data_IF_073733811487
#
_entry.id   IF_073733811487
#
_cell.length_a   1.000
_cell.length_b   1.000
_cell.length_c   1.000
_cell.angle_alpha   90.00
_cell.angle_beta   90.00
_cell.angle_gamma   90.00
#
_symmetry.space_group_name_H-M   'P 1'
#
loop_
_entity.id
_entity.type
_entity.pdbx_description
1 polymer ?
#
# COMPACT_ATOMS: atom_id res chain seq x y z
N UNK A 1 -4.07 12.99 -9.54
CA UNK A 1 -3.37 12.91 -9.16
C UNK A 1 -2.26 11.86 -9.63
N UNK A 2 -1.39 11.12 -10.38
CA UNK A 2 -0.69 10.08 -10.28
C UNK A 2 0.59 10.07 -9.74
N UNK A 3 1.07 9.50 -8.19
CA UNK A 3 2.15 9.02 -8.22
C UNK A 3 3.01 7.86 -8.50
N UNK A 4 4.31 7.99 -8.84
CA UNK A 4 4.96 6.92 -9.37
C UNK A 4 5.76 6.42 -7.73
N UNK A 5 5.77 5.18 -7.21
CA UNK A 5 6.51 5.05 -6.06
C UNK A 5 6.84 3.56 -7.06
N UNK A 6 7.60 2.88 -5.64
CA UNK A 6 8.20 1.45 -5.79
C UNK A 6 7.99 0.49 -4.58
N UNK A 7 7.29 -0.35 -4.76
CA UNK A 7 7.07 -0.85 -3.40
C UNK A 7 7.42 -2.57 -3.65
N UNK A 8 7.94 -3.24 -2.83
CA UNK A 8 8.01 -4.37 -2.64
C UNK A 8 7.25 -5.33 -3.00
N UNK A 9 7.72 -6.60 -3.76
CA UNK A 9 7.02 -8.07 -4.10
C UNK A 9 6.66 -8.36 -3.41
N UNK A 10 5.25 -8.47 -2.85
CA UNK A 10 4.96 -9.30 -2.01
C UNK A 10 3.80 -10.36 -2.78
N UNK A 11 4.09 -11.74 -2.64
CA UNK A 11 3.68 -12.61 -3.56
C UNK A 11 1.81 -12.99 -3.38
N UNK A 12 1.16 -11.97 -2.73
CA UNK A 12 0.17 -11.95 -2.29
C UNK A 12 -0.59 -10.56 -2.13
N UNK A 13 -0.42 -9.55 -1.59
CA UNK A 13 -0.59 -7.98 -0.82
C UNK A 13 -0.18 -7.72 -2.14
N UNK A 14 -0.90 -6.20 -2.72
CA UNK A 14 -0.37 -5.37 -3.63
C UNK A 14 -0.70 -4.23 -3.10
N UNK A 15 -1.19 -3.43 -2.24
CA UNK A 15 -1.72 -2.46 -2.13
C UNK A 15 -0.14 -1.41 -1.47
N UNK A 16 -0.76 -0.54 -1.10
CA UNK A 16 -0.03 1.21 -0.47
C UNK A 16 1.20 0.80 0.27
N UNK A 17 0.60 -0.27 1.66
CA UNK A 17 1.22 -0.47 2.98
C UNK A 17 2.67 -1.36 2.60
N UNK A 18 3.11 -1.23 1.58
CA UNK A 18 4.90 -2.64 1.07
C UNK A 18 5.68 -1.49 1.61
N UNK A 19 7.05 -2.13 1.61
CA UNK A 19 8.43 -1.60 1.84
C UNK A 19 8.80 -1.07 0.69
N UNK A 20 9.42 0.49 0.69
CA UNK A 20 9.93 0.96 -0.15
C UNK A 20 11.79 0.57 -0.64
N UNK A 21 12.17 1.13 -1.23
CA UNK A 21 13.68 1.07 -1.56
C UNK A 21 14.37 1.44 -0.09
N UNK A 22 15.39 0.96 0.62
CA UNK A 22 15.92 1.07 1.54
C UNK A 22 17.71 0.90 1.23
N UNK A 23 18.29 1.98 2.34
CA UNK A 23 19.47 1.57 2.25
C UNK A 23 20.28 -0.04 2.88
N UNK A 24 21.29 0.00 2.33
CA UNK A 24 21.98 -1.41 3.18
C UNK A 24 22.84 -1.05 3.52
N UNK A 25 23.00 -1.06 4.81
CA UNK A 25 24.25 -0.87 5.61
C UNK A 25 25.70 -1.54 5.17
N UNK A 26 25.52 -2.98 4.37
CA UNK A 26 26.38 -3.65 4.65
C UNK A 26 27.40 -3.78 3.39
N UNK A 27 26.62 -2.44 2.17
CA UNK A 27 27.12 -2.04 1.16
C UNK A 27 27.68 -0.92 1.00
N UNK A 28 29.12 -0.53 0.69
CA UNK A 28 29.25 1.07 0.34
C UNK A 28 28.60 1.94 -0.07
N UNK A 29 28.25 3.01 -0.13
CA UNK A 29 27.88 4.28 -0.38
C UNK A 29 27.62 4.19 -1.94
N UNK A 30 28.70 4.14 -2.44
CA UNK A 30 29.30 3.70 -4.20
C UNK A 30 28.66 2.37 -4.61
N UNK A 31 27.84 1.78 -3.67
CA UNK A 31 27.56 0.16 -4.09
C UNK A 31 26.07 0.77 -5.09
N UNK A 32 25.64 0.15 -6.26
CA UNK A 32 24.12 -0.01 -7.18
C UNK A 32 23.55 0.44 -6.46
N UNK A 33 23.14 -0.54 -5.49
CA UNK A 33 21.91 -0.70 -4.82
C UNK A 33 21.76 0.93 -3.99
N UNK A 34 22.70 1.25 -3.23
CA UNK A 34 23.14 2.86 -2.53
C UNK A 34 22.37 3.54 -3.28
N UNK A 35 23.00 3.69 -4.17
CA UNK A 35 23.11 4.77 -5.20
C UNK A 35 22.15 5.00 -5.86
N UNK A 36 21.25 4.38 -6.13
CA UNK A 36 19.92 3.61 -6.43
C UNK A 36 18.75 4.37 -5.24
N UNK A 37 19.03 3.90 -4.25
CA UNK A 37 18.11 4.56 -2.89
C UNK A 37 18.37 6.08 -2.53
N UNK A 38 19.84 6.68 -2.81
CA UNK A 38 20.01 8.27 -2.88
C UNK A 38 18.93 8.80 -4.23
N UNK A 39 19.19 7.99 -5.26
CA UNK A 39 18.56 8.63 -6.23
C UNK A 39 17.08 8.43 -5.90
N UNK A 40 16.13 7.14 -5.69
CA UNK A 40 14.70 7.27 -5.15
C UNK A 40 14.44 8.54 -4.36
N UNK A 41 15.30 8.67 -3.14
CA UNK A 41 14.78 9.61 -2.00
C UNK A 41 14.86 11.14 -2.56
N UNK A 42 15.64 11.56 -3.41
CA UNK A 42 15.85 12.77 -3.65
C UNK A 42 15.21 13.52 -5.06
N UNK A 43 14.58 12.23 -5.73
CA UNK A 43 13.44 12.01 -7.16
C UNK A 43 12.07 11.81 -6.47
N UNK A 44 11.84 11.40 -4.95
CA UNK A 44 10.19 10.83 -4.59
C UNK A 44 9.13 11.40 -5.52
N UNK A 45 9.16 12.74 -5.44
CA UNK A 45 7.95 13.60 -6.21
C UNK A 45 7.86 13.55 -7.40
N UNK A 46 9.15 13.30 -7.91
CA UNK A 46 9.49 13.82 -10.09
C UNK A 46 9.89 12.47 -10.03
N UNK A 47 9.97 11.01 -9.93
CA UNK A 47 9.86 9.98 -10.08
C UNK A 47 9.49 9.73 -11.63
N UNK A 48 10.40 9.08 -12.70
CA UNK A 48 9.67 8.70 -14.08
C UNK A 48 10.03 7.62 -13.43
N UNK A 49 8.77 6.81 -14.56
CA UNK A 49 8.44 5.39 -14.88
C UNK A 49 9.83 4.94 -15.24
N UNK A 50 10.45 5.02 -15.95
CA UNK A 50 11.72 4.83 -17.09
C UNK A 50 12.81 4.52 -15.39
N UNK A 51 12.78 5.40 -14.82
CA UNK A 51 13.55 5.63 -13.55
C UNK A 51 13.48 4.23 -12.32
N UNK A 52 12.03 4.64 -12.17
CA UNK A 52 11.58 3.92 -11.42
C UNK A 52 12.29 2.68 -11.63
N UNK A 53 12.07 1.91 -13.09
CA UNK A 53 12.24 0.21 -13.80
C UNK A 53 13.90 0.41 -13.44
N UNK A 54 14.01 1.31 -13.75
CA UNK A 54 15.22 1.71 -13.56
C UNK A 54 16.42 0.98 -12.02
N UNK A 55 15.66 1.69 -10.86
CA UNK A 55 15.98 1.28 -10.06
C UNK A 55 15.58 -0.21 -9.35
N UNK A 56 14.12 -0.54 -9.99
CA UNK A 56 13.77 -1.82 -9.68
C UNK A 56 14.59 -2.75 -10.00
N UNK A 57 15.38 -2.55 -11.20
CA UNK A 57 16.34 -3.49 -11.43
C UNK A 57 17.49 -3.88 -10.81
N UNK A 58 17.99 -2.82 -10.46
CA UNK A 58 19.32 -2.32 -9.71
C UNK A 58 18.60 -3.33 -7.95
N UNK A 59 17.72 -3.19 -7.83
CA UNK A 59 17.32 -4.10 -6.49
C UNK A 59 16.98 -5.48 -6.97
N UNK A 60 16.85 -5.73 -8.16
CA UNK A 60 16.48 -6.96 -8.21
C UNK A 60 17.89 -8.06 -8.81
N UNK A 61 18.76 -7.00 -9.09
CA UNK A 61 19.39 -7.42 -9.71
C UNK A 61 21.01 -8.05 -8.15
N UNK A 62 20.99 -7.40 -7.21
CA UNK A 62 21.92 -7.33 -5.93
C UNK A 62 21.32 -7.51 -4.95
N UNK A 63 20.07 -7.50 -4.43
CA UNK A 63 18.89 -7.80 -3.61
C UNK A 63 18.23 -9.67 -4.30
N UNK A 64 18.48 -10.39 -3.85
CA UNK A 64 18.47 -12.00 -3.86
C UNK A 64 17.16 -12.56 -2.81
N UNK A 65 17.02 -11.60 -2.38
CA UNK A 65 15.38 -12.24 -1.85
C UNK A 65 14.22 -11.82 -2.14
N UNK A 66 13.56 -13.06 -2.99
CA UNK A 66 11.96 -12.55 -3.82
C UNK A 66 10.88 -11.51 -2.99
N UNK A 67 11.00 -11.54 -1.44
CA UNK A 67 10.48 -10.30 -0.97
C UNK A 67 11.05 -8.93 -0.88
N UNK A 68 12.02 -8.88 -1.50
CA UNK A 68 13.23 -7.62 -1.75
C UNK A 68 13.28 -7.12 -3.21
N UNK A 69 12.51 -7.84 -3.99
CA UNK A 69 12.00 -7.47 -5.45
C UNK A 69 11.60 -6.09 -5.17
N UNK A 70 11.78 -5.24 -6.23
CA UNK A 70 10.83 -4.02 -6.05
C UNK A 70 10.18 -4.07 -7.61
N UNK A 71 8.78 -3.38 -7.57
CA UNK A 71 8.08 -3.44 -8.28
C UNK A 71 7.88 -1.33 -8.71
N UNK A 72 7.63 -1.16 -10.12
CA UNK A 72 7.25 -0.14 -10.54
C UNK A 72 5.86 0.11 -10.37
N UNK A 73 5.27 0.82 -9.45
CA UNK A 73 3.42 0.90 -8.98
C UNK A 73 2.85 2.58 -9.31
N UNK A 74 1.87 2.84 -9.98
CA UNK A 74 1.40 4.00 -10.19
C UNK A 74 0.43 3.98 -9.22
N UNK A 75 0.28 5.25 -8.46
CA UNK A 75 -0.73 5.15 -7.23
C UNK A 75 -1.71 6.60 -8.05
N UNK A 76 -3.03 6.22 -7.92
CA UNK A 76 -4.01 7.25 -8.70
C UNK A 76 -4.89 7.46 -7.96
N UNK A 77 -5.81 8.57 -8.50
CA UNK A 77 -7.25 8.34 -7.78
C UNK A 77 -8.03 7.65 -8.94
N UNK A 78 -9.17 7.26 -7.97
CA UNK A 78 -10.47 6.65 -8.69
C UNK A 78 -10.53 7.30 -10.51
N UNK A 79 -10.72 6.32 -11.20
CA UNK A 79 -11.07 7.02 -12.64
C UNK A 79 -9.53 7.29 -13.73
N UNK A 80 -8.67 7.42 -12.94
CA UNK A 80 -7.49 7.74 -13.79
C UNK A 80 -6.98 6.53 -14.38
N UNK A 81 -6.50 6.92 -15.53
CA UNK A 81 -6.51 5.80 -16.55
C UNK A 81 -4.41 5.84 -16.76
N UNK A 82 -3.65 4.94 -16.32
CA UNK A 82 -2.50 4.84 -16.84
C UNK A 82 -2.14 4.12 -18.06
N UNK A 83 -1.72 4.66 -18.87
CA UNK A 83 -1.37 3.82 -20.33
C UNK A 83 -0.22 2.97 -20.27
N UNK A 84 -0.74 2.05 -20.64
CA UNK A 84 0.41 0.49 -20.50
C UNK A 84 0.88 0.00 -18.66
N UNK A 85 -0.35 0.41 -18.04
CA UNK A 85 -0.23 -0.36 -16.59
C UNK A 85 -1.24 -1.40 -16.77
N UNK A 86 -0.85 -2.31 -16.00
CA UNK A 86 -2.05 -3.35 -15.39
C UNK A 86 -2.70 -2.95 -14.08
N UNK A 87 -3.90 -3.03 -14.22
CA UNK A 87 -4.67 -2.37 -13.10
C UNK A 87 -5.00 -3.57 -12.38
N UNK A 88 -4.18 -3.66 -11.04
CA UNK A 88 -4.25 -4.36 -9.76
C UNK A 88 -5.88 -4.36 -8.80
N UNK A 89 -6.22 -3.28 -8.77
CA UNK A 89 -7.30 -3.17 -8.30
C UNK A 89 -7.09 -1.35 -7.19
N UNK A 90 -8.29 -1.95 -6.16
CA UNK A 90 -8.45 -0.66 -5.36
C UNK A 90 -7.64 -0.59 -3.97
N UNK A 91 -7.20 0.22 -3.57
CA UNK A 91 -6.92 -0.18 -2.22
C UNK A 91 -7.47 1.53 -1.30
N UNK A 92 -7.46 0.99 0.10
CA UNK A 92 -7.89 2.46 0.80
C UNK A 92 -6.65 3.20 1.66
N UNK A 93 -6.22 4.38 1.15
CA UNK A 93 -4.67 4.53 1.86
C UNK A 93 -5.37 6.36 2.27
N UNK A 94 -4.43 6.16 3.56
CA UNK A 94 -4.01 7.54 3.95
C UNK A 94 -2.78 7.89 3.23
N UNK A 95 -2.74 9.15 2.66
CA UNK A 95 -1.10 9.78 1.58
C UNK A 95 -0.35 8.87 1.29
N UNK A 96 -1.32 7.80 -0.05
CA UNK A 96 -0.90 6.90 -0.74
C UNK A 96 0.13 6.01 -0.10
N UNK A 97 0.37 5.56 1.21
CA UNK A 97 1.24 4.65 1.48
C UNK A 97 0.92 3.74 3.05
N UNK A 98 -0.17 3.94 3.69
CA UNK A 98 -0.93 3.35 4.87
C UNK A 98 -2.07 3.17 4.19
N UNK A 99 -2.25 1.88 4.78
CA UNK A 99 -3.82 0.96 3.91
C UNK A 99 -4.65 0.43 5.01
N UNK A 100 -5.86 1.04 5.16
CA UNK A 100 -6.62 0.28 6.01
C UNK A 100 -6.90 -1.20 5.73
N UNK A 101 -6.79 -2.05 4.39
CA UNK A 101 -7.31 -2.87 4.21
C UNK A 101 -5.99 -3.98 4.46
N UNK A 102 -5.15 -3.37 4.48
CA UNK A 102 -3.40 -4.27 5.14
C UNK A 102 -3.75 -5.82 4.68
N UNK A 103 -2.88 -6.61 4.30
CA UNK A 103 -2.54 -7.63 4.20
C UNK A 103 -3.87 -7.99 3.79
N UNK A 104 -5.38 -8.00 3.21
CA UNK A 104 -6.62 -7.96 3.04
C UNK A 104 -7.70 -8.33 4.20
N UNK A 105 -7.59 -7.38 5.16
CA UNK A 105 -8.02 -7.15 6.11
C UNK A 105 -7.88 -8.34 7.48
N UNK A 106 -6.87 -8.89 7.10
CA UNK A 106 -6.27 -10.18 8.02
C UNK A 106 -5.58 -9.47 9.20
N UNK A 107 -5.04 -8.12 9.28
CA UNK A 107 -4.27 -6.99 10.26
C UNK A 107 -5.16 -7.27 11.57
N UNK A 108 -5.06 -8.05 12.37
CA UNK A 108 -5.54 -7.36 14.12
C UNK A 108 -4.27 -6.32 14.44
N UNK A 109 -4.72 -5.20 14.88
CA UNK A 109 -4.27 -4.76 16.10
C UNK A 109 -2.87 -4.94 16.33
N UNK A 110 -1.86 -4.58 16.58
CA UNK A 110 -0.83 -5.27 16.94
C UNK A 110 -0.62 -5.36 18.28
N UNK A 111 -0.63 -6.91 19.36
CA UNK A 111 -0.21 -6.92 20.55
C UNK A 111 0.77 -5.98 21.46
N UNK A 112 -0.28 -5.20 22.33
CA UNK A 112 0.08 -3.98 22.88
C UNK A 112 -0.23 -2.80 23.13
N UNK A 113 -1.16 -2.10 22.00
CA UNK A 113 -2.16 -1.50 22.17
C UNK A 113 -3.23 -1.70 23.50
N UNK A 114 -3.69 -1.00 24.28
CA UNK A 114 -4.73 -1.48 25.12
C UNK A 114 -5.53 -1.80 24.17
N UNK A 115 -6.19 -3.27 24.76
CA UNK A 115 -7.17 -3.97 24.58
C UNK A 115 -8.55 -3.14 23.94
N UNK A 116 -8.80 -2.32 23.04
CA UNK A 116 -10.15 -1.74 22.61
C UNK A 116 -11.39 -2.57 22.83
N UNK A 117 -12.30 -1.59 23.49
CA UNK A 117 -13.12 -2.19 24.50
C UNK A 117 -13.61 -3.48 23.72
N UNK A 118 -13.92 -4.31 24.26
CA UNK A 118 -14.29 -5.46 23.55
C UNK A 118 -15.66 -5.48 22.74
N UNK A 119 -16.44 -4.38 22.95
CA UNK A 119 -17.65 -4.21 21.87
C UNK A 119 -17.47 -3.78 19.97
N UNK A 120 -15.76 -3.64 20.19
CA UNK A 120 -15.69 -2.88 18.43
C UNK A 120 -15.18 -4.62 17.68
N UNK A 121 -14.67 -5.64 18.44
CA UNK A 121 -14.21 -6.92 18.13
C UNK A 121 -15.92 -7.13 17.06
N UNK A 122 -17.21 -7.79 17.59
CA UNK A 122 -18.13 -7.50 16.41
C UNK A 122 -18.33 -6.66 15.19
N UNK A 123 -18.24 -5.95 15.38
CA UNK A 123 -18.23 -4.66 14.28
C UNK A 123 -16.84 -4.65 13.32
N UNK A 124 -16.02 -4.89 13.73
CA UNK A 124 -14.88 -4.68 13.25
C UNK A 124 -15.12 -6.77 12.11
N UNK A 125 -14.97 -7.43 12.85
CA UNK A 125 -14.97 -9.19 12.15
C UNK A 125 -16.22 -9.17 11.32
N UNK A 126 -17.12 -8.15 11.61
CA UNK A 126 -18.47 -8.15 10.40
C UNK A 126 -17.99 -7.55 9.69
N UNK A 127 -17.26 -6.25 9.55
CA UNK A 127 -16.80 -5.70 7.75
C UNK A 127 -15.50 -6.74 7.27
N UNK A 128 -14.93 -7.20 8.34
CA UNK A 128 -13.58 -8.40 7.76
C UNK A 128 -14.37 -9.17 6.80
N UNK A 129 -15.51 -9.88 7.66
CA UNK A 129 -16.09 -11.56 7.13
C UNK A 129 -16.86 -10.32 5.44
N UNK A 130 -17.83 -9.25 5.65
CA UNK A 130 -18.26 -8.84 4.74
C UNK A 130 -17.33 -8.57 3.59
N UNK A 131 -16.30 -7.68 3.69
CA UNK A 131 -15.33 -7.49 2.66
C UNK A 131 -14.35 -8.38 2.30
N UNK A 132 -13.45 -9.02 2.88
CA UNK A 132 -12.56 -10.20 3.02
C UNK A 132 -12.94 -10.97 1.43
N UNK A 133 -14.12 -11.34 1.18
CA UNK A 133 -14.24 -12.39 -0.30
C UNK A 133 -14.42 -11.62 -1.31
N UNK A 134 -14.54 -9.89 -0.88
CA UNK A 134 -14.30 -9.25 -2.39
C UNK A 134 -13.40 -9.06 -2.51
N UNK A 135 -12.13 -9.32 -2.20
CA UNK A 135 -10.99 -9.05 -2.47
C UNK A 135 -10.32 -9.59 -3.48
N UNK A 136 -9.65 -9.34 -4.53
CA UNK A 136 -9.07 -10.33 -5.34
C UNK A 136 -7.91 -10.64 -4.83
N UNK A 137 -7.23 -11.82 -6.12
CA UNK A 137 -6.02 -12.28 -5.78
C UNK A 137 -4.78 -11.57 -5.46
N UNK A 138 -4.95 -10.26 -5.38
CA UNK A 138 -3.93 -9.15 -4.75
C UNK A 138 -4.32 -8.66 -3.96
N UNK A 139 -5.57 -9.17 -2.78
CA UNK A 139 -5.81 -8.61 -1.80
C UNK A 139 -6.35 -6.96 -1.92
N UNK A 140 -6.59 -6.55 -3.25
CA UNK A 140 -7.14 -5.41 -3.70
C UNK A 140 -8.97 -5.54 -3.82
N UNK A 141 -9.32 -4.69 -3.61
CA UNK A 141 -11.00 -4.37 -4.05
C UNK A 141 -10.97 -4.33 -5.72
N UNK A 142 -11.06 -4.96 -6.70
CA UNK A 142 -11.16 -4.98 -7.96
C UNK A 142 -12.67 -4.11 -8.49
N UNK A 143 -13.80 -3.91 -7.87
CA UNK A 143 -14.35 -3.06 -7.85
C UNK A 143 -14.18 -1.55 -6.94
N UNK A 144 -14.27 -0.38 -7.59
CA UNK A 144 -14.68 1.06 -7.09
C UNK A 144 -15.33 0.74 -5.79
N UNK A 145 -16.77 0.40 -6.08
CA UNK A 145 -18.41 0.88 -5.48
C UNK A 145 -17.76 -0.05 -4.12
N UNK A 146 -17.41 -1.47 -3.93
CA UNK A 146 -17.07 -2.20 -2.89
C UNK A 146 -16.07 -1.54 -2.15
N UNK A 147 -14.67 -0.69 -2.25
CA UNK A 147 -13.86 -0.21 -2.34
C UNK A 147 -14.59 0.65 -1.22
N UNK A 148 -15.22 2.08 -2.07
CA UNK A 148 -16.19 3.45 -0.91
C UNK A 148 -16.55 2.39 -0.42
N UNK A 149 -17.29 1.57 -0.30
CA UNK A 149 -18.54 1.09 0.56
C UNK A 149 -17.60 0.90 1.83
N UNK A 150 -16.17 0.10 2.01
CA UNK A 150 -16.09 -0.14 2.76
C UNK A 150 -14.72 0.77 3.58
N UNK A 151 -14.72 1.71 2.63
CA UNK A 151 -14.39 3.09 3.45
C UNK A 151 -15.19 3.63 4.27
N UNK A 152 -16.36 4.08 3.55
CA UNK A 152 -17.43 4.85 4.44
C UNK A 152 -18.59 4.15 5.99
N UNK A 153 -17.85 2.40 5.56
CA UNK A 153 -18.27 2.02 7.02
C UNK A 153 -16.86 1.88 8.02
N UNK A 154 -15.66 1.51 7.57
CA UNK A 154 -14.72 2.28 8.71
C UNK A 154 -14.53 3.22 9.47
N UNK A 155 -15.21 4.55 8.21
CA UNK A 155 -14.87 5.58 8.66
C UNK A 155 -16.51 6.41 9.95
N UNK A 156 -17.60 5.45 9.40
CA UNK A 156 -18.44 5.00 10.51
C UNK A 156 -17.89 4.61 11.73
N UNK A 157 -17.27 3.58 11.79
CA UNK A 157 -17.22 2.66 12.96
C UNK A 157 -16.02 3.39 13.78
N UNK A 158 -14.76 4.48 12.91
CA UNK A 158 -13.84 5.24 13.75
C UNK A 158 -14.69 6.75 13.88
N UNK A 159 -15.74 7.07 13.90
CA UNK A 159 -16.57 8.24 14.11
C UNK A 159 -17.15 7.93 15.79
N UNK A 160 -17.27 6.81 15.81
CA UNK A 160 -17.77 6.04 16.94
C UNK A 160 -16.70 5.72 17.88
N UNK A 161 -15.44 5.64 17.50
CA UNK A 161 -14.65 5.13 18.42
C UNK A 161 -13.16 5.87 17.67
N UNK A 162 -12.93 6.86 18.11
CA UNK A 162 -12.04 7.77 17.52
C UNK A 162 -10.64 7.19 17.89
N UNK A 163 -9.58 7.17 17.21
CA UNK A 163 -8.54 6.09 17.06
C UNK A 163 -8.08 4.66 16.81
N UNK A 164 -9.37 4.43 16.26
CA UNK A 164 -9.31 3.02 16.21
C UNK A 164 -8.57 2.32 15.02
N UNK A 165 -8.27 2.90 13.75
CA UNK A 165 -7.69 2.77 12.45
C UNK A 165 -6.28 3.23 12.73
N UNK A 166 -6.82 4.77 12.80
CA UNK A 166 -5.90 6.28 12.60
C UNK A 166 -5.56 7.08 13.45
N UNK A 167 -5.20 8.08 13.04
CA UNK A 167 -5.99 9.75 14.10
C UNK A 167 -7.01 10.11 13.35
N UNK A 168 -7.71 10.72 13.91
CA UNK A 168 -8.99 11.72 13.80
C UNK A 168 -9.06 12.19 12.61
N UNK A 169 -7.72 13.05 12.39
CA UNK A 169 -7.43 13.95 11.53
C UNK A 169 -6.83 13.04 10.15
N UNK A 170 -6.32 11.78 10.19
CA UNK A 170 -5.74 11.12 8.86
C UNK A 170 -6.71 11.13 8.29
N UNK A 171 -6.93 11.62 6.96
CA UNK A 171 -7.80 11.55 5.91
C UNK A 171 -7.71 10.17 4.62
N UNK A 172 -8.43 9.25 4.86
CA UNK A 172 -8.59 7.93 4.14
C UNK A 172 -9.12 8.15 2.57
N UNK A 173 -8.88 8.00 1.29
CA UNK A 173 -9.19 7.52 0.05
C UNK A 173 -9.54 6.66 -0.18
N UNK A 174 -10.15 6.09 -1.65
CA UNK A 174 -9.74 5.17 -2.19
C UNK A 174 -9.01 5.64 -3.13
N UNK A 175 -7.57 4.66 -3.69
CA UNK A 175 -6.80 4.87 -4.69
C UNK A 175 -7.07 3.50 -5.26
N UNK A 176 -6.67 4.15 -7.04
CA UNK A 176 -6.23 3.04 -7.89
C UNK A 176 -4.74 2.53 -8.01
N UNK A 177 -4.30 1.21 -7.92
CA UNK A 177 -3.06 0.69 -7.98
C UNK A 177 -2.66 -0.07 -9.49
N UNK A 178 -1.94 0.62 -9.70
CA UNK A 178 -1.38 0.37 -11.30
C UNK A 178 0.60 -0.04 -11.31
N UNK A 179 0.28 -1.15 -11.92
CA UNK A 179 1.71 -2.06 -12.07
C UNK A 179 2.60 -1.68 -13.86
N UNK A 180 3.53 -1.15 -13.89
CA UNK A 180 4.31 -0.44 -14.75
C UNK A 180 5.64 -1.40 -15.74
#
# INVERSE_FOLDING_TARGET
MLEITLLANNQKYRGTYRPHPYFIDQFPETHPVNQAFLTFTSMRDNLSIDQAKQIAAIYAQYVVSPQSQFECIVIGSPGEFVENGEHLGFDIAHAHYYSLILDGLLYDPPAGRPRQPLVVDPLSNLLKVHFRPRLNEHRLFPNLQDALFCLECMMALQAIIPHLYAHPDDIFEVVSMWKM
#
